data_IF_353279983725
#
_entry.id   IF_353279983725
#
_cell.length_a   1.000
_cell.length_b   1.000
_cell.length_c   1.000
_cell.angle_alpha   90.00
_cell.angle_beta   90.00
_cell.angle_gamma   90.00
#
_symmetry.space_group_name_H-M   'P 1'
#
loop_
_entity.id
_entity.type
_entity.pdbx_description
1 polymer ?
#
# COMPACT_ATOMS: atom_id res chain seq x y z
N UNK A 1 40.33 -29.48 -38.74
CA UNK A 1 39.27 -29.19 -37.42
C UNK A 1 39.37 -28.34 -36.52
N UNK A 2 39.01 -26.97 -36.73
CA UNK A 2 37.58 -26.86 -36.38
C UNK A 2 38.41 -25.83 -34.83
N UNK A 3 38.02 -24.14 -35.46
CA UNK A 3 36.91 -23.81 -35.04
C UNK A 3 36.98 -22.60 -33.62
N UNK A 4 37.45 -21.51 -33.72
CA UNK A 4 37.08 -20.23 -33.49
C UNK A 4 35.22 -20.66 -33.77
N UNK A 5 33.84 -19.71 -32.81
CA UNK A 5 33.10 -18.43 -32.87
C UNK A 5 32.74 -17.99 -31.82
N UNK A 6 32.96 -16.14 -31.92
CA UNK A 6 31.82 -15.36 -31.93
C UNK A 6 31.13 -15.09 -30.59
N UNK A 7 31.40 -13.86 -30.17
CA UNK A 7 30.47 -12.64 -29.47
C UNK A 7 29.03 -13.37 -29.94
N UNK A 8 28.37 -13.44 -28.98
CA UNK A 8 27.10 -12.87 -28.56
C UNK A 8 26.43 -11.79 -27.76
N UNK A 9 26.50 -10.73 -28.35
CA UNK A 9 25.75 -9.36 -27.75
C UNK A 9 24.57 -9.78 -28.93
N UNK A 10 23.22 -10.10 -27.72
CA UNK A 10 22.34 -9.90 -28.37
C UNK A 10 21.24 -8.60 -27.31
N UNK A 11 21.68 -7.68 -28.47
CA UNK A 11 20.81 -6.51 -27.71
C UNK A 11 19.42 -6.37 -28.42
N UNK A 12 18.21 -6.49 -27.38
CA UNK A 12 17.03 -6.28 -27.27
C UNK A 12 16.64 -5.30 -26.50
N UNK A 13 16.71 -4.45 -27.23
CA UNK A 13 15.46 -3.29 -27.04
C UNK A 13 14.07 -3.25 -26.25
N UNK A 14 14.87 -2.12 -25.30
CA UNK A 14 13.53 -2.22 -24.64
C UNK A 14 12.37 -1.01 -25.04
N UNK A 15 11.56 -1.42 -25.60
CA UNK A 15 10.58 -0.16 -25.91
C UNK A 15 9.71 0.31 -24.43
N UNK A 16 10.20 1.76 -24.39
CA UNK A 16 9.98 2.20 -23.43
C UNK A 16 8.35 2.96 -24.02
N UNK A 17 7.82 2.98 -22.96
CA UNK A 17 6.07 3.30 -22.93
C UNK A 17 5.99 3.42 -21.76
N UNK A 18 5.82 4.44 -20.77
CA UNK A 18 5.23 6.00 -20.05
C UNK A 18 3.78 4.91 -19.12
N UNK A 19 3.85 5.10 -18.08
CA UNK A 19 2.77 5.21 -16.93
C UNK A 19 2.48 4.60 -15.81
N UNK A 20 3.13 4.44 -14.95
CA UNK A 20 2.87 3.95 -13.58
C UNK A 20 1.61 4.18 -13.56
N UNK A 21 0.73 2.91 -13.86
CA UNK A 21 -0.59 2.51 -13.19
C UNK A 21 -1.10 0.79 -13.12
N UNK A 22 -0.07 -0.03 -12.59
CA UNK A 22 -0.06 -1.10 -12.06
C UNK A 22 -0.38 -1.42 -10.77
N UNK A 23 -1.26 -1.69 -10.06
CA UNK A 23 -1.58 -2.58 -9.31
C UNK A 23 -1.98 -3.61 -9.82
N UNK A 24 -1.34 -4.65 -9.98
CA UNK A 24 -1.71 -5.65 -10.63
C UNK A 24 -2.63 -6.54 -9.75
N UNK A 25 -4.03 -6.48 -10.53
CA UNK A 25 -4.99 -7.65 -9.91
C UNK A 25 -4.65 -9.09 -8.97
N UNK A 26 -4.39 -9.05 -8.20
CA UNK A 26 -4.13 -10.16 -7.66
C UNK A 26 -5.44 -11.34 -8.00
N UNK A 27 -5.00 -12.56 -9.22
CA UNK A 27 -5.53 -13.65 -9.36
C UNK A 27 -5.86 -14.43 -7.94
N UNK A 28 -6.82 -14.46 -6.98
CA UNK A 28 -7.61 -15.51 -6.10
C UNK A 28 -7.91 -16.73 -6.91
N UNK A 29 -7.58 -18.08 -6.56
CA UNK A 29 -8.19 -19.15 -7.11
C UNK A 29 -9.81 -19.14 -7.30
N UNK A 30 -10.25 -19.86 -8.25
CA UNK A 30 -11.69 -20.40 -7.93
C UNK A 30 -12.61 -21.48 -7.17
N UNK A 31 -13.05 -20.98 -5.96
CA UNK A 31 -13.90 -21.32 -5.16
C UNK A 31 -15.48 -21.33 -5.55
N UNK A 32 -15.53 -22.80 -6.38
CA UNK A 32 -17.18 -22.72 -6.64
C UNK A 32 -18.37 -22.22 -6.18
N UNK A 33 -19.18 -21.82 -7.36
CA UNK A 33 -20.56 -21.28 -7.41
C UNK A 33 -21.33 -21.75 -6.41
N UNK A 34 -22.05 -21.59 -4.98
CA UNK A 34 -23.21 -21.67 -4.54
C UNK A 34 -24.28 -20.64 -4.89
N UNK A 35 -25.36 -20.87 -5.89
CA UNK A 35 -26.29 -19.85 -6.40
C UNK A 35 -27.06 -19.99 -5.36
N UNK A 36 -26.90 -18.86 -4.43
CA UNK A 36 -28.66 -18.61 -3.37
C UNK A 36 -28.09 -17.44 -3.02
N UNK A 37 -28.28 -16.13 -3.38
CA UNK A 37 -28.81 -14.72 -2.88
C UNK A 37 -29.45 -13.80 -3.67
N UNK A 38 -30.60 -13.94 -3.26
CA UNK A 38 -31.89 -12.76 -3.66
C UNK A 38 -31.59 -11.12 -3.97
N UNK A 39 -31.80 -11.23 -5.42
CA UNK A 39 -31.99 -9.91 -6.02
C UNK A 39 -33.09 -9.24 -4.88
N UNK A 40 -31.99 -7.82 -4.54
CA UNK A 40 -33.50 -6.86 -3.62
C UNK A 40 -32.39 -5.73 -3.73
N UNK A 41 -32.72 -4.59 -4.32
CA UNK A 41 -32.38 -3.26 -4.16
C UNK A 41 -30.85 -2.77 -3.88
N UNK A 42 -29.99 -2.15 -4.77
CA UNK A 42 -28.53 -1.95 -4.85
C UNK A 42 -28.26 -1.33 -3.35
N UNK A 43 -27.64 -1.65 -2.25
CA UNK A 43 -27.38 -1.31 -1.42
C UNK A 43 -26.84 0.66 -1.13
N UNK A 44 -27.75 1.19 -0.43
CA UNK A 44 -27.79 2.63 -0.28
C UNK A 44 -26.56 3.49 -0.11
N UNK A 45 -25.46 2.58 -0.17
CA UNK A 45 -24.20 2.54 0.20
C UNK A 45 -23.01 2.93 -1.09
N UNK A 46 -23.95 1.93 -2.21
CA UNK A 46 -22.87 2.17 -3.43
C UNK A 46 -23.26 3.33 -4.31
N UNK A 47 -24.14 4.13 -4.08
CA UNK A 47 -24.11 5.23 -5.11
C UNK A 47 -23.60 6.08 -3.83
N UNK A 48 -23.78 6.11 -2.53
CA UNK A 48 -22.40 6.93 -2.16
C UNK A 48 -21.38 7.11 -1.96
N UNK A 49 -20.57 5.71 -2.39
CA UNK A 49 -19.61 5.19 -2.50
C UNK A 49 -18.94 6.19 -3.56
N UNK A 50 -19.63 5.93 -4.49
CA UNK A 50 -19.63 6.18 -6.37
C UNK A 50 -19.08 7.77 -6.30
N UNK A 51 -20.29 8.21 -5.61
CA UNK A 51 -20.03 9.85 -5.32
C UNK A 51 -18.61 10.62 -4.58
N UNK A 52 -18.52 9.43 -3.61
CA UNK A 52 -17.06 9.63 -3.08
C UNK A 52 -16.17 9.82 -3.74
N UNK A 53 -15.66 8.40 -4.27
CA UNK A 53 -14.96 8.09 -5.44
C UNK A 53 -14.10 9.18 -6.50
N UNK A 54 -15.90 10.22 -7.15
CA UNK A 54 -15.53 10.78 -8.28
C UNK A 54 -15.43 12.33 -7.28
N UNK A 55 -15.14 12.42 -5.69
CA UNK A 55 -14.92 13.68 -4.99
C UNK A 55 -13.02 13.61 -4.65
N UNK A 56 -12.51 12.12 -5.09
CA UNK A 56 -11.31 12.54 -4.77
C UNK A 56 -10.38 12.65 -5.67
N UNK A 57 -9.54 13.56 -5.13
CA UNK A 57 -7.91 13.73 -6.27
C UNK A 57 -7.15 13.00 -6.58
N UNK A 58 -6.28 12.33 -7.15
CA UNK A 58 -5.18 12.24 -6.92
C UNK A 58 -4.48 11.56 -5.92
N UNK A 59 -3.93 12.62 -5.52
CA UNK A 59 -3.75 12.64 -4.26
C UNK A 59 -4.08 11.97 -3.05
N UNK A 60 -5.25 11.96 -2.73
CA UNK A 60 -6.70 11.18 -1.90
C UNK A 60 -6.59 9.65 -2.35
N UNK A 61 -6.60 9.47 -3.79
CA UNK A 61 -6.44 8.05 -4.33
C UNK A 61 -4.87 7.66 -3.59
N UNK A 62 -3.75 8.63 -3.92
CA UNK A 62 -2.44 7.68 -3.47
C UNK A 62 -2.41 7.45 -1.73
N UNK A 63 -2.95 8.35 -1.37
CA UNK A 63 -3.37 8.13 0.28
C UNK A 63 -3.93 6.77 0.35
N UNK A 64 -4.54 6.44 -0.17
CA UNK A 64 -5.73 5.23 -0.01
C UNK A 64 -5.22 4.23 -0.31
N UNK A 65 -4.38 3.89 -1.44
CA UNK A 65 -3.76 2.93 -1.55
C UNK A 65 -2.72 2.86 -1.37
N UNK A 66 -1.73 4.07 -0.64
CA UNK A 66 -0.90 3.67 0.15
C UNK A 66 -0.92 3.25 1.47
N UNK A 67 -2.19 3.39 2.40
CA UNK A 67 -2.62 2.78 2.96
C UNK A 67 -3.83 1.15 3.11
N UNK A 68 -3.42 0.93 2.00
CA UNK A 68 -4.29 -0.23 2.13
C UNK A 68 -2.91 -0.75 1.85
N UNK A 69 -1.33 -0.82 1.17
CA UNK A 69 -0.69 -1.29 1.15
C UNK A 69 0.43 -1.47 2.41
N UNK A 70 -0.01 -0.61 3.24
CA UNK A 70 1.59 -0.12 4.31
C UNK A 70 0.20 -0.31 6.03
N UNK A 71 -0.88 -0.67 5.34
CA UNK A 71 -1.98 -0.58 7.08
C UNK A 71 -1.67 0.85 7.50
N UNK A 72 -0.97 1.46 7.99
CA UNK A 72 -0.26 2.78 8.85
C UNK A 72 0.37 3.35 8.30
N UNK A 73 0.23 4.87 8.44
CA UNK A 73 1.40 5.99 8.36
C UNK A 73 1.38 7.03 9.05
N UNK A 74 2.82 7.41 9.05
CA UNK A 74 2.52 8.60 10.05
C UNK A 74 2.04 10.13 8.64
N UNK A 75 0.99 10.66 9.56
CA UNK A 75 1.96 12.35 8.28
C UNK A 75 2.68 13.25 7.59
N UNK A 76 4.08 12.96 8.46
CA UNK A 76 5.30 13.10 8.06
C UNK A 76 5.36 12.04 6.69
N UNK A 77 5.34 10.63 6.84
CA UNK A 77 5.74 9.51 5.69
C UNK A 77 4.85 9.99 4.61
N UNK A 78 3.75 10.02 4.71
CA UNK A 78 2.22 10.50 3.28
C UNK A 78 2.96 11.53 3.01
N UNK A 79 2.93 12.26 3.60
CA UNK A 79 4.12 13.92 3.07
C UNK A 79 4.92 13.78 1.86
N UNK A 80 6.26 12.82 2.54
CA UNK A 80 7.66 12.54 1.68
C UNK A 80 6.92 11.71 0.67
N UNK A 81 6.13 10.90 0.29
CA UNK A 81 5.73 10.17 -0.72
C UNK A 81 4.58 11.06 -1.51
N UNK A 82 4.18 11.99 -1.24
CA UNK A 82 2.83 12.30 -1.82
C UNK A 82 3.08 13.86 -2.41
N UNK A 83 3.81 14.59 -1.45
CA UNK A 83 3.98 15.80 -1.61
C UNK A 83 5.11 16.30 -1.17
N UNK A 84 5.81 17.39 -2.01
CA UNK A 84 6.64 18.41 -2.25
C UNK A 84 7.34 17.95 -0.60
N UNK A 85 8.61 18.49 -0.01
CA UNK A 85 8.90 18.08 0.70
C UNK A 85 9.61 19.77 1.58
N UNK A 86 8.18 20.85 1.10
CA UNK A 86 8.06 21.89 1.85
C UNK A 86 7.44 22.30 2.67
N UNK A 87 7.16 23.45 3.48
CA UNK A 87 6.77 23.42 4.65
C UNK A 87 5.15 24.22 3.53
N UNK A 88 4.62 24.09 2.38
CA UNK A 88 3.46 24.79 1.52
C UNK A 88 3.20 22.87 1.30
N UNK A 89 4.00 22.12 0.86
CA UNK A 89 3.50 20.82 0.91
C UNK A 89 3.06 20.00 2.21
N UNK A 90 3.43 20.09 3.50
CA UNK A 90 3.33 20.23 4.35
C UNK A 90 1.85 20.44 4.54
N UNK A 91 1.74 21.80 4.53
CA UNK A 91 0.37 22.15 5.15
C UNK A 91 -0.76 22.10 3.99
N UNK A 92 -0.40 21.56 2.55
CA UNK A 92 -1.68 20.20 1.75
C UNK A 92 -1.55 19.24 2.14
N UNK A 93 -0.38 18.68 2.40
CA UNK A 93 -1.10 17.48 2.97
C UNK A 93 -1.87 17.23 4.60
N UNK A 94 -1.37 17.78 5.04
CA UNK A 94 -2.18 18.20 6.41
C UNK A 94 -4.01 18.29 6.26
N UNK A 95 -4.20 19.68 5.25
CA UNK A 95 -5.54 20.12 4.35
C UNK A 95 -6.09 18.22 4.03
N UNK A 96 -5.28 17.54 3.28
CA UNK A 96 -5.82 16.55 2.75
C UNK A 96 -6.05 15.50 3.70
N UNK A 97 -5.21 15.14 4.37
CA UNK A 97 -5.56 14.06 5.57
C UNK A 97 -6.80 14.72 6.40
N UNK A 98 -6.85 16.27 7.10
CA UNK A 98 -8.25 16.57 7.72
C UNK A 98 -9.12 15.94 6.58
N UNK A 99 -9.65 16.62 5.76
CA UNK A 99 -10.94 16.15 4.52
C UNK A 99 -11.18 14.83 4.22
N UNK A 100 -9.90 14.00 4.36
CA UNK A 100 -10.02 12.19 4.20
C UNK A 100 -10.72 12.14 5.87
N UNK A 101 -10.21 12.42 6.58
CA UNK A 101 -10.42 12.18 8.09
C UNK A 101 -12.02 12.51 8.44
N UNK A 102 -12.63 13.86 8.16
CA UNK A 102 -13.93 13.61 7.91
C UNK A 102 -14.83 13.37 7.42
N UNK A 103 -14.22 13.21 5.57
CA UNK A 103 -14.82 12.09 4.81
C UNK A 103 -15.03 10.60 5.70
N UNK A 104 -14.31 9.51 6.60
CA UNK A 104 -14.13 8.69 7.04
C UNK A 104 -13.41 8.05 6.06
N UNK A 105 -12.60 8.23 5.55
CA UNK A 105 -11.53 7.51 4.48
C UNK A 105 -10.43 7.04 5.15
N UNK A 106 -9.83 8.15 6.04
CA UNK A 106 -8.95 7.98 6.97
C UNK A 106 -9.30 8.06 8.11
N UNK A 107 -8.90 7.48 9.19
CA UNK A 107 -8.82 7.59 11.16
C UNK A 107 -7.27 8.17 10.91
N UNK A 108 -7.37 8.82 12.26
CA UNK A 108 -6.40 9.24 13.43
C UNK A 108 -6.34 8.72 14.48
N UNK A 109 -5.66 7.80 14.72
CA UNK A 109 -5.00 7.26 15.67
C UNK A 109 -4.31 8.25 16.61
N UNK A 110 -4.47 8.47 18.02
CA UNK A 110 -4.31 9.12 19.09
C UNK A 110 -2.96 8.69 19.49
N UNK A 111 -1.86 8.41 18.71
CA UNK A 111 -0.86 8.41 19.35
C UNK A 111 0.59 9.38 18.86
N UNK A 112 1.06 9.45 19.93
CA UNK A 112 1.71 10.32 20.57
C UNK A 112 3.11 10.04 20.25
N UNK A 113 4.14 10.26 18.42
CA UNK A 113 5.71 10.10 18.45
C UNK A 113 6.02 10.64 19.07
N UNK A 114 6.41 10.23 20.66
CA UNK A 114 7.75 10.76 21.17
C UNK A 114 9.06 10.02 21.28
N UNK A 115 10.33 10.58 20.70
CA UNK A 115 11.51 9.49 21.01
C UNK A 115 12.73 10.28 20.31
N UNK A 116 13.20 11.32 20.84
CA UNK A 116 14.38 12.17 21.03
C UNK A 116 14.67 12.79 19.20
N UNK A 117 14.32 12.42 18.54
CA UNK A 117 14.48 13.35 16.90
C UNK A 117 13.71 13.95 16.13
N UNK A 118 12.52 14.15 16.59
CA UNK A 118 10.97 15.00 16.21
C UNK A 118 10.72 15.58 16.37
N UNK A 119 10.36 17.27 16.68
CA UNK A 119 9.88 18.20 17.13
C UNK A 119 8.45 18.32 15.72
N UNK A 120 7.50 17.28 15.85
CA UNK A 120 6.12 17.67 15.86
C UNK A 120 5.40 16.33 16.08
N UNK A 121 4.54 16.60 16.87
CA UNK A 121 3.75 15.66 17.09
C UNK A 121 2.68 15.19 15.82
N UNK A 122 2.73 14.55 14.82
CA UNK A 122 1.99 14.04 13.79
C UNK A 122 1.31 12.58 14.43
N UNK A 123 -0.08 13.25 13.73
CA UNK A 123 -0.90 11.91 14.11
C UNK A 123 -0.62 10.79 12.95
N UNK A 124 -0.83 9.51 13.30
CA UNK A 124 -0.70 8.18 12.76
C UNK A 124 -1.98 7.81 11.88
N UNK A 125 -2.03 7.76 10.71
CA UNK A 125 -3.02 7.22 9.90
C UNK A 125 -3.44 5.59 9.45
N UNK A 126 -4.69 5.41 9.41
CA UNK A 126 -5.15 4.11 8.78
C UNK A 126 -6.51 4.50 7.73
N UNK A 127 -6.85 3.15 7.11
CA UNK A 127 -7.94 3.48 6.38
C UNK A 127 -9.15 3.40 7.43
N UNK A 128 -10.19 4.69 7.29
CA UNK A 128 -11.48 4.23 7.92
C UNK A 128 -12.13 3.51 6.88
N UNK A 129 -13.97 3.61 7.62
CA UNK A 129 -14.83 2.84 7.31
C UNK A 129 -14.85 3.05 5.07
N UNK A 130 -14.67 4.07 4.85
CA UNK A 130 -15.21 4.14 3.51
C UNK A 130 -13.72 3.85 2.97
N UNK A 131 -12.50 4.49 3.06
CA UNK A 131 -11.13 3.96 2.48
C UNK A 131 -11.19 2.78 1.96
N UNK A 132 -11.57 1.69 3.30
CA UNK A 132 -11.35 0.46 3.56
C UNK A 132 -12.41 0.40 2.08
N UNK A 133 -13.25 0.46 1.50
CA UNK A 133 -14.60 0.17 1.08
C UNK A 133 -13.40 0.72 -0.60
N UNK A 134 -12.90 1.77 -0.77
CA UNK A 134 -12.57 2.38 -1.71
C UNK A 134 -11.32 1.92 -2.10
N UNK A 135 -10.48 1.24 -1.77
CA UNK A 135 -9.70 -0.03 -1.36
C UNK A 135 -10.01 -1.37 -2.03
N UNK A 136 -11.04 -1.35 -2.08
CA UNK A 136 -11.57 -3.19 -1.78
C UNK A 136 -11.17 -3.94 -0.71
N UNK A 137 -10.55 -3.45 0.29
CA UNK A 137 -9.86 -4.51 1.42
C UNK A 137 -11.32 -4.35 1.80
N UNK A 138 -12.41 -4.03 2.41
CA UNK A 138 -13.68 -4.84 3.06
C UNK A 138 -14.62 -5.67 1.87
N UNK A 139 -14.37 -6.89 2.08
CA UNK A 139 -14.97 -8.11 1.80
C UNK A 139 -16.37 -8.15 2.33
N UNK A 140 -17.24 -6.80 2.50
CA UNK A 140 -18.60 -7.34 3.23
C UNK A 140 -18.79 -7.90 4.89
N UNK A 141 -17.93 -7.29 5.43
CA UNK A 141 -17.69 -7.78 6.85
C UNK A 141 -17.59 -6.49 7.78
N UNK A 142 -19.04 -6.62 8.61
CA UNK A 142 -18.35 -5.65 10.38
C UNK A 142 -17.18 -5.66 10.58
N UNK A 143 -16.55 -4.42 10.74
CA UNK A 143 -15.43 -4.14 11.11
C UNK A 143 -15.11 -3.73 12.66
N UNK A 144 -15.04 -4.51 13.29
CA UNK A 144 -14.23 -4.62 14.45
C UNK A 144 -12.91 -4.06 14.20
N UNK A 145 -13.00 -2.97 15.08
CA UNK A 145 -11.65 -1.87 14.94
C UNK A 145 -10.66 -2.31 16.54
N UNK A 146 -10.35 -3.22 16.73
CA UNK A 146 -9.31 -3.44 17.92
C UNK A 146 -8.75 -1.77 17.68
N UNK A 147 -8.65 -1.50 19.42
CA UNK A 147 -7.70 -0.47 19.12
C UNK A 147 -5.67 -1.40 19.44
N UNK A 148 -5.25 -0.99 17.94
CA UNK A 148 -3.65 -1.71 18.26
C UNK A 148 -3.05 -1.31 18.81
N UNK A 149 -1.74 -2.22 19.64
CA UNK A 149 -1.09 -1.57 20.49
C UNK A 149 -0.18 -1.29 20.22
N UNK A 150 1.21 -0.33 20.77
CA UNK A 150 1.74 0.27 20.61
C UNK A 150 2.89 0.25 19.79
N UNK A 151 3.36 -1.28 20.25
CA UNK A 151 4.72 -1.99 19.18
C UNK A 151 3.81 -2.65 17.87
N UNK A 152 2.53 -2.58 18.05
CA UNK A 152 2.50 -2.90 16.49
C UNK A 152 2.38 -1.99 15.30
N UNK A 153 1.70 -0.65 16.55
CA UNK A 153 1.66 0.72 15.63
C UNK A 153 3.46 1.24 15.29
N UNK A 154 4.91 1.19 16.36
CA UNK A 154 5.95 0.71 16.04
C UNK A 154 6.62 0.16 14.95
N UNK A 155 6.15 -0.96 15.12
CA UNK A 155 6.55 -1.84 13.73
C UNK A 155 6.06 -1.77 12.60
N UNK A 156 4.61 -1.53 12.00
CA UNK A 156 3.74 -1.31 11.11
C UNK A 156 4.47 0.23 10.18
N UNK A 157 4.71 1.14 11.20
CA UNK A 157 5.19 2.85 11.04
C UNK A 157 7.12 2.12 10.49
N UNK A 158 7.58 1.19 11.31
CA UNK A 158 8.62 1.09 10.79
C UNK A 158 8.91 0.44 9.37
N UNK A 159 7.96 -0.74 8.74
CA UNK A 159 7.81 -1.67 7.58
C UNK A 159 7.26 0.29 6.47
N UNK A 160 6.20 1.03 6.90
CA UNK A 160 6.13 2.09 5.72
C UNK A 160 7.30 2.95 5.92
N UNK A 161 8.53 3.22 6.97
CA UNK A 161 9.32 3.72 6.26
C UNK A 161 10.49 3.28 5.80
N UNK A 162 10.47 1.92 5.61
CA UNK A 162 11.52 1.57 4.52
C UNK A 162 11.14 1.49 3.26
N UNK A 163 9.44 1.82 2.96
CA UNK A 163 8.73 2.15 1.86
C UNK A 163 9.32 3.15 1.44
N UNK A 164 9.11 4.47 2.14
CA UNK A 164 9.00 5.35 2.41
C UNK A 164 10.84 6.05 1.22
N UNK A 165 11.64 5.38 2.09
CA UNK A 165 13.20 5.00 1.94
C UNK A 165 13.58 4.61 0.71
N UNK A 166 12.70 3.33 0.47
CA UNK A 166 13.02 2.84 -1.37
C UNK A 166 11.96 3.87 -2.36
N UNK A 167 11.37 4.71 -2.11
CA UNK A 167 10.51 5.28 -2.70
C UNK A 167 11.32 6.66 -3.12
N UNK A 168 12.34 6.71 -2.28
CA UNK A 168 13.48 8.20 -1.94
C UNK A 168 14.54 7.56 -2.76
N UNK A 169 14.62 6.71 -3.07
CA UNK A 169 16.05 6.28 -3.45
C UNK A 169 16.62 6.56 -4.76
N UNK A 170 17.11 7.41 -5.28
CA UNK A 170 17.48 8.11 -6.87
C UNK A 170 17.31 6.83 -7.84
N UNK A 171 18.38 5.88 -7.40
CA UNK A 171 18.81 5.16 -8.35
C UNK A 171 17.85 3.38 -8.22
N UNK A 172 17.16 3.53 -7.52
CA UNK A 172 16.54 2.00 -7.48
C UNK A 172 15.11 2.75 -8.33
N UNK A 173 14.40 1.50 -8.57
CA UNK A 173 12.67 0.92 -9.39
C UNK A 173 12.31 0.29 -8.62
N UNK A 174 11.22 0.91 -7.55
CA UNK A 174 10.47 -0.16 -7.00
C UNK A 174 9.66 -1.12 -7.63
N UNK A 175 9.97 -2.28 -8.13
CA UNK A 175 9.05 -3.02 -9.09
C UNK A 175 7.50 -4.08 -8.33
N UNK A 176 8.16 -4.21 -7.15
CA UNK A 176 6.98 -4.86 -6.15
C UNK A 176 6.82 -4.52 -4.70
N UNK A 177 6.34 -4.10 -4.00
CA UNK A 177 6.21 -4.07 -2.75
C UNK A 177 5.37 -4.77 -1.81
N UNK A 178 5.12 -6.07 -1.36
CA UNK A 178 3.89 -6.11 -0.37
C UNK A 178 4.27 -6.67 0.88
N UNK A 179 3.05 -6.16 2.13
CA UNK A 179 3.08 -6.49 3.20
C UNK A 179 2.77 -7.19 3.85
N UNK A 180 2.70 -8.12 4.75
CA UNK A 180 1.92 -9.34 5.68
C UNK A 180 0.51 -8.96 5.20
N UNK A 181 -0.48 -10.20 5.24
CA UNK A 181 -0.22 -11.40 5.21
C UNK A 181 0.55 -11.80 3.53
N UNK A 182 0.72 -10.86 3.13
CA UNK A 182 0.38 -11.09 1.75
C UNK A 182 1.88 -11.71 1.38
N UNK A 183 2.94 -10.63 1.49
CA UNK A 183 3.97 -11.35 1.78
C UNK A 183 4.61 -12.71 1.95
N UNK A 184 3.68 -13.46 2.54
CA UNK A 184 4.05 -14.55 3.46
C UNK A 184 4.55 -15.67 2.36
N UNK A 185 5.32 -16.64 2.44
CA UNK A 185 6.08 -17.51 1.09
C UNK A 185 5.79 -19.22 1.70
N UNK A 186 5.36 -19.78 1.23
CA UNK A 186 5.59 -21.32 1.56
C UNK A 186 6.75 -22.03 0.71
N UNK A 187 7.45 -22.72 1.18
CA UNK A 187 8.49 -23.74 0.32
C UNK A 187 8.47 -25.04 0.96
N UNK A 188 8.64 -25.95 0.32
CA UNK A 188 9.05 -27.56 0.29
C UNK A 188 9.97 -27.46 1.57
N UNK A 189 10.04 -27.99 2.54
CA UNK A 189 11.26 -27.96 3.27
C UNK A 189 11.65 -29.53 3.01
N UNK A 190 12.54 -29.65 4.32
CA UNK A 190 12.86 -31.48 4.57
C UNK A 190 12.20 -32.23 4.89
N UNK A 191 12.00 -33.09 4.65
CA UNK A 191 11.10 -34.83 4.73
C UNK A 191 9.56 -34.21 4.02
N UNK A 192 9.31 -33.20 3.22
CA UNK A 192 7.70 -33.11 2.67
C UNK A 192 7.20 -32.01 3.49
N UNK A 193 7.73 -31.90 4.44
CA UNK A 193 7.28 -30.39 5.08
C UNK A 193 6.83 -29.29 4.77
N UNK A 194 5.79 -28.79 4.31
CA UNK A 194 5.74 -27.33 4.60
C UNK A 194 6.28 -26.17 5.10
N UNK A 195 7.26 -25.33 4.81
CA UNK A 195 7.78 -24.40 6.03
C UNK A 195 7.18 -23.07 5.32
N UNK A 196 6.49 -21.84 6.02
CA UNK A 196 6.16 -20.55 5.36
C UNK A 196 7.32 -19.43 6.40
N UNK A 197 7.65 -18.81 5.51
CA UNK A 197 7.96 -18.12 5.84
C UNK A 197 7.23 -16.52 6.22
N UNK A 198 7.33 -16.52 6.90
CA UNK A 198 6.31 -14.94 7.48
C UNK A 198 7.22 -13.35 7.26
N UNK A 199 8.08 -13.15 6.62
CA UNK A 199 8.71 -11.87 6.54
C UNK A 199 7.50 -10.70 6.43
N UNK A 200 7.71 -9.26 7.09
CA UNK A 200 7.03 -8.49 7.51
C UNK A 200 7.26 -8.15 6.46
N UNK A 201 7.83 -7.72 5.16
CA UNK A 201 8.01 -6.98 3.66
C UNK A 201 8.57 -8.16 3.14
N UNK A 202 7.93 -7.78 1.84
CA UNK A 202 8.76 -8.32 0.21
C UNK A 202 9.01 -7.70 -0.33
N UNK A 203 10.22 -7.23 -1.19
CA UNK A 203 10.07 -6.32 -2.19
C UNK A 203 11.10 -6.49 -3.56
N UNK A 204 10.75 -6.52 -4.65
CA UNK A 204 11.57 -6.60 -5.76
C UNK A 204 11.93 -5.20 -6.83
N UNK A 205 13.58 -4.87 -7.00
CA UNK A 205 13.40 -3.91 -6.77
C UNK A 205 14.74 -3.82 -8.63
N UNK A 206 14.71 -3.22 -9.32
CA UNK A 206 15.90 -2.52 -10.26
C UNK A 206 17.22 -1.31 -9.92
N UNK A 207 18.19 -1.67 -10.08
CA UNK A 207 18.73 -0.73 -10.08
C UNK A 207 19.45 -0.29 -11.78
N UNK A 208 18.93 0.84 -11.73
CA UNK A 208 19.71 1.35 -13.42
C UNK A 208 21.40 1.06 -13.28
N UNK A 209 21.84 0.90 -14.81
CA UNK A 209 23.05 0.61 -15.02
C UNK A 209 23.98 1.89 -14.92
#
# INVERSE_FOLDING_TARGET
MSNEPMSDRVSDRVETATRNHLISPHNRGETRNDPTRASGAGSPLAPRLERLSQQLSEADQLVIETLALVRMASGGQLNRLIWPTTPTGARTCRRHLQRLSELRVVTRLHRQVGGIKGGSQGYTYALDVNGQRLAQTLQNQTVRRPTPSDLFVDHTLGVTELYVQLHETAHVELLEFETEPTCWRSFPGPAGRTVTLKPDAYLAWAVGE
#
